data_IF_018332401333
#
_entry.id   IF_018332401333
#
_cell.length_a   1.000
_cell.length_b   1.000
_cell.length_c   1.000
_cell.angle_alpha   90.00
_cell.angle_beta   90.00
_cell.angle_gamma   90.00
#
_symmetry.space_group_name_H-M   'P 1'
#
loop_
_entity.id
_entity.type
_entity.pdbx_description
1 polymer ?
#
# COMPACT_ATOMS: atom_id res chain seq x y z
N UNK A 1 18.12 -14.69 26.77
CA UNK A 1 18.13 -14.58 24.86
C UNK A 1 17.73 -13.24 24.86
N UNK A 2 18.88 -11.95 24.73
CA UNK A 2 18.79 -10.97 24.72
C UNK A 2 17.80 -10.45 23.19
N UNK A 3 17.23 -9.71 23.67
CA UNK A 3 16.22 -9.18 22.29
C UNK A 3 16.75 -8.63 21.16
N UNK A 4 16.43 -8.60 19.91
CA UNK A 4 16.89 -7.79 19.03
C UNK A 4 15.76 -6.58 18.03
N UNK A 5 16.20 -6.33 17.23
CA UNK A 5 15.25 -5.48 16.47
C UNK A 5 14.14 -6.28 15.66
N UNK A 6 14.52 -7.69 15.07
CA UNK A 6 13.64 -8.31 14.74
C UNK A 6 12.29 -9.05 15.76
N UNK A 7 12.86 -8.59 17.47
CA UNK A 7 11.81 -8.73 18.17
C UNK A 7 10.96 -7.98 18.27
N UNK A 8 10.65 -6.62 17.67
CA UNK A 8 10.16 -5.51 17.90
C UNK A 8 9.21 -5.52 16.95
N UNK A 9 7.62 -5.12 17.57
CA UNK A 9 6.40 -4.64 16.28
C UNK A 9 6.45 -3.71 16.38
N UNK A 10 5.88 -2.33 15.21
CA UNK A 10 5.32 -1.43 15.77
C UNK A 10 3.44 -0.77 14.47
N UNK A 11 3.25 0.06 15.39
CA UNK A 11 1.53 0.11 15.30
C UNK A 11 1.59 1.72 14.87
N UNK A 12 0.94 2.03 14.33
CA UNK A 12 -0.08 3.56 14.25
C UNK A 12 -1.24 3.32 15.31
N UNK A 13 -1.37 4.66 16.46
CA UNK A 13 -2.28 5.12 16.56
C UNK A 13 -3.61 5.46 15.88
N UNK A 14 -4.41 5.36 15.89
CA UNK A 14 -5.93 5.74 15.17
C UNK A 14 -5.63 7.62 15.11
N UNK A 15 -5.85 7.89 13.96
CA UNK A 15 -5.60 9.41 13.36
C UNK A 15 -6.22 10.37 14.57
N UNK A 16 -6.07 11.38 14.91
CA UNK A 16 -6.45 12.47 15.55
C UNK A 16 -7.50 13.43 14.76
N UNK A 17 -8.19 13.28 14.65
CA UNK A 17 -9.20 14.36 13.51
C UNK A 17 -9.08 15.85 14.25
N UNK A 18 -8.78 16.52 14.98
CA UNK A 18 -8.34 17.57 15.23
C UNK A 18 -7.10 18.19 15.06
N UNK A 19 -6.02 17.44 14.87
CA UNK A 19 -4.36 17.81 14.23
C UNK A 19 -4.29 16.96 13.31
N UNK A 20 -5.17 16.45 12.61
CA UNK A 20 -4.91 15.13 11.65
C UNK A 20 -3.65 14.82 11.47
N UNK A 21 -3.25 14.39 12.35
CA UNK A 21 -1.87 13.27 12.52
C UNK A 21 -2.39 12.10 13.89
N UNK A 22 -0.98 11.05 13.55
CA UNK A 22 -0.85 10.00 14.29
C UNK A 22 0.40 9.77 14.83
N UNK A 23 0.19 8.55 16.15
CA UNK A 23 2.04 8.58 16.18
C UNK A 23 1.65 6.99 15.74
N UNK A 24 3.28 6.59 15.92
CA UNK A 24 4.15 5.45 16.02
C UNK A 24 4.63 5.02 17.09
N UNK A 25 4.43 4.16 17.60
CA UNK A 25 4.60 3.19 18.88
C UNK A 25 5.20 1.64 18.15
N UNK A 26 6.29 1.19 19.34
CA UNK A 26 6.97 0.02 19.15
C UNK A 26 6.80 -0.84 20.59
N UNK A 27 6.53 -1.89 20.36
CA UNK A 27 6.42 -3.04 21.15
C UNK A 27 7.28 -4.26 21.24
N UNK A 28 7.43 -5.17 22.29
CA UNK A 28 7.59 -6.76 21.69
C UNK A 28 6.83 -7.40 20.55
N UNK A 29 7.13 -8.17 19.92
CA UNK A 29 6.33 -9.26 19.33
C UNK A 29 5.62 -10.13 20.32
N UNK A 30 4.73 -10.71 19.78
CA UNK A 30 3.74 -11.75 20.36
C UNK A 30 4.39 -12.82 20.23
N UNK A 31 4.65 -13.32 21.59
CA UNK A 31 5.20 -14.26 21.42
C UNK A 31 7.02 -14.43 22.07
N UNK A 32 7.49 -13.46 21.76
CA UNK A 32 8.77 -13.32 22.03
C UNK A 32 9.00 -13.23 23.67
N UNK A 33 9.98 -13.99 24.45
CA UNK A 33 10.18 -13.71 25.26
C UNK A 33 11.67 -13.64 25.24
N UNK A 34 12.43 -12.46 25.63
CA UNK A 34 13.62 -11.81 25.83
C UNK A 34 13.69 -11.38 27.11
N UNK A 35 15.13 -10.86 27.33
CA UNK A 35 15.51 -10.48 28.45
C UNK A 35 16.46 -9.28 28.07
N UNK A 36 16.52 -7.92 28.38
CA UNK A 36 18.05 -7.09 27.79
C UNK A 36 18.13 -6.91 26.54
N UNK A 37 19.19 -6.71 26.03
CA UNK A 37 19.05 -6.29 24.79
C UNK A 37 18.91 -4.64 23.81
N UNK A 38 17.99 -4.81 22.80
CA UNK A 38 17.27 -3.58 22.36
C UNK A 38 16.72 -3.12 23.38
N UNK A 39 16.24 -1.75 23.61
CA UNK A 39 15.06 -1.26 24.12
C UNK A 39 14.22 -0.82 23.09
N UNK A 40 13.09 -0.52 23.18
CA UNK A 40 12.06 -0.17 22.47
C UNK A 40 12.24 1.43 21.59
N UNK A 41 12.63 1.65 20.74
CA UNK A 41 12.53 2.72 20.55
C UNK A 41 11.88 3.94 20.57
N UNK A 42 12.06 5.23 20.65
CA UNK A 42 11.41 6.24 20.86
C UNK A 42 9.81 6.41 20.23
N UNK A 43 8.63 6.93 20.34
CA UNK A 43 7.48 6.93 20.14
C UNK A 43 7.72 7.99 18.80
N UNK A 44 7.69 8.22 17.82
CA UNK A 44 7.23 8.63 16.77
C UNK A 44 6.06 9.47 16.38
N UNK A 45 5.49 10.90 16.91
CA UNK A 45 4.73 11.84 16.80
C UNK A 45 4.62 12.74 16.10
N UNK A 46 3.18 13.06 15.37
CA UNK A 46 2.94 14.59 14.91
C UNK A 46 3.40 13.77 13.00
N UNK A 47 2.85 12.45 13.02
CA UNK A 47 2.80 11.73 11.81
C UNK A 47 1.70 11.86 11.06
N UNK A 48 1.39 13.02 9.60
CA UNK A 48 0.51 12.94 9.05
C UNK A 48 -0.75 11.78 8.88
N UNK A 49 -2.24 11.68 9.11
CA UNK A 49 -2.67 10.50 9.00
C UNK A 49 -2.79 10.12 7.45
N UNK A 50 -2.82 10.83 5.98
CA UNK A 50 -3.01 10.23 4.90
C UNK A 50 -1.47 10.78 4.04
N UNK A 51 -0.76 10.27 3.85
CA UNK A 51 0.44 10.43 3.23
C UNK A 51 0.58 9.42 2.12
N UNK A 52 0.56 10.39 0.72
CA UNK A 52 1.13 9.80 -0.07
C UNK A 52 2.37 9.88 -0.84
N UNK A 53 3.39 9.00 -1.33
CA UNK A 53 4.64 9.30 -2.17
C UNK A 53 4.21 9.10 -3.38
N UNK A 54 5.11 10.13 -4.34
CA UNK A 54 4.84 9.60 -5.99
C UNK A 54 5.23 8.67 -6.57
N UNK A 55 5.47 8.00 -7.66
CA UNK A 55 6.27 6.70 -8.38
C UNK A 55 7.76 7.20 -8.30
N UNK A 56 7.99 5.61 -8.12
CA UNK A 56 8.96 5.56 -7.89
C UNK A 56 9.59 6.13 -6.30
N UNK A 57 8.64 6.42 -5.59
CA UNK A 57 8.80 6.40 -4.16
C UNK A 57 8.05 5.74 -2.90
N UNK A 58 8.52 5.43 -1.86
CA UNK A 58 8.03 4.82 -1.30
C UNK A 58 8.30 5.78 0.26
N UNK A 59 7.62 5.37 1.65
CA UNK A 59 7.54 5.80 2.69
C UNK A 59 7.99 5.09 3.83
N UNK A 60 9.06 5.46 4.45
CA UNK A 60 9.48 4.82 5.48
C UNK A 60 8.77 4.57 6.68
N UNK A 61 8.59 3.24 7.41
CA UNK A 61 7.71 3.32 8.55
C UNK A 61 7.89 4.30 9.65
N UNK A 62 7.03 4.83 10.19
CA UNK A 62 6.77 5.89 11.12
C UNK A 62 7.58 7.33 10.46
N UNK A 63 8.26 7.35 9.16
CA UNK A 63 9.06 8.25 9.04
C UNK A 63 7.40 9.50 7.98
N UNK A 64 8.76 10.90 7.75
CA UNK A 64 7.03 11.52 7.11
C UNK A 64 7.39 11.58 5.78
N UNK A 65 9.00 11.83 5.68
CA UNK A 65 9.56 11.92 3.96
C UNK A 65 9.88 10.36 3.54
N UNK A 66 9.10 10.63 2.05
CA UNK A 66 9.34 9.50 0.92
C UNK A 66 10.90 9.49 0.54
N UNK A 67 11.30 8.59 0.09
CA UNK A 67 12.89 7.87 -0.28
C UNK A 67 12.33 7.21 -1.29
N UNK A 68 13.63 7.71 -2.32
CA UNK A 68 13.41 7.06 -3.84
C UNK A 68 13.21 5.24 -3.61
N UNK A 69 12.84 4.40 -4.40
CA UNK A 69 12.74 3.09 -4.50
C UNK A 69 14.33 2.54 -5.00
N UNK A 70 15.09 1.68 -4.53
CA UNK A 70 16.12 0.89 -4.44
C UNK A 70 16.29 0.59 -5.85
N UNK A 71 17.60 0.20 -6.38
CA UNK A 71 17.22 -0.47 -7.58
C UNK A 71 16.88 -1.33 -8.07
N UNK A 72 16.13 -1.77 -8.85
CA UNK A 72 15.02 -3.02 -9.04
C UNK A 72 13.82 -3.10 -8.62
N UNK A 73 13.29 -1.66 -7.66
CA UNK A 73 12.32 -1.80 -7.06
C UNK A 73 11.37 -0.97 -7.42
N UNK A 74 10.12 -0.89 -7.99
CA UNK A 74 8.88 0.27 -8.11
C UNK A 74 8.21 0.29 -7.55
N UNK A 75 7.44 1.81 -6.88
CA UNK A 75 6.53 2.16 -6.12
C UNK A 75 5.71 2.76 -7.21
N UNK A 76 4.16 2.58 -7.08
CA UNK A 76 3.04 3.31 -7.77
C UNK A 76 3.09 4.66 -7.64
N UNK A 77 3.41 4.95 -6.17
CA UNK A 77 3.06 6.17 -5.77
C UNK A 77 2.10 5.19 -5.13
N UNK A 78 0.92 6.52 -4.07
CA UNK A 78 -0.19 6.27 -3.47
C UNK A 78 -1.02 6.74 -4.75
N UNK A 79 -2.48 5.86 -3.96
CA UNK A 79 -3.50 5.96 -4.58
C UNK A 79 -4.41 6.94 -4.26
N UNK A 80 -5.61 7.48 -5.27
CA UNK A 80 -6.66 8.73 -4.63
C UNK A 80 -7.84 7.56 -4.24
N UNK A 81 -8.46 8.13 -3.00
CA UNK A 81 -9.31 7.65 -2.62
C UNK A 81 -10.48 8.40 -3.24
N UNK A 82 -11.30 7.84 -4.00
CA UNK A 82 -12.97 7.74 -4.16
C UNK A 82 -13.59 7.80 -3.06
N UNK A 83 -13.97 8.71 -2.62
CA UNK A 83 -15.17 8.36 -1.18
C UNK A 83 -16.86 8.37 -1.79
N UNK A 84 -17.02 8.53 -2.97
CA UNK A 84 -18.15 8.86 -3.43
C UNK A 84 -17.77 9.00 -5.22
N UNK A 85 -18.18 7.90 -5.77
CA UNK A 85 -18.74 7.80 -6.81
C UNK A 85 -20.07 8.27 -7.48
N UNK A 86 -19.62 9.69 -7.72
CA UNK A 86 -20.76 10.94 -7.90
C UNK A 86 -21.35 10.43 -9.53
N UNK A 87 -20.04 9.97 -10.46
CA UNK A 87 -20.47 9.83 -11.88
C UNK A 87 -19.46 8.78 -12.02
N UNK A 88 -19.42 7.21 -12.13
CA UNK A 88 -19.10 6.61 -12.77
C UNK A 88 -18.79 6.74 -14.70
N UNK A 89 -16.93 7.02 -14.53
CA UNK A 89 -16.40 7.06 -15.86
C UNK A 89 -16.88 6.29 -16.91
N UNK A 90 -17.65 6.84 -18.03
CA UNK A 90 -18.33 6.01 -18.55
C UNK A 90 -17.34 5.61 -19.74
N UNK A 91 -16.11 5.97 -19.85
CA UNK A 91 -14.67 6.30 -20.68
C UNK A 91 -13.53 5.46 -19.92
N UNK A 92 -14.05 4.69 -19.10
CA UNK A 92 -12.82 3.23 -18.48
C UNK A 92 -12.96 2.19 -20.08
N UNK A 93 -12.39 2.75 -21.19
CA UNK A 93 -12.32 1.11 -21.79
C UNK A 93 -10.84 0.32 -21.36
N UNK A 94 -11.19 -0.51 -20.41
CA UNK A 94 -10.20 -1.68 -20.43
C UNK A 94 -10.15 -2.82 -21.85
N UNK A 95 -8.99 -2.34 -22.59
CA UNK A 95 -8.90 -3.66 -23.65
C UNK A 95 -7.26 -4.67 -22.29
N UNK A 96 -7.96 -5.50 -21.98
CA UNK A 96 -6.85 -6.81 -21.47
C UNK A 96 -6.69 -7.64 -22.61
N UNK A 97 -5.43 -7.53 -23.71
CA UNK A 97 -5.35 -8.11 -24.42
C UNK A 97 -3.84 -9.22 -24.14
N UNK A 98 -4.18 -10.10 -24.51
CA UNK A 98 -3.29 -11.26 -23.93
C UNK A 98 -2.21 -11.35 -25.29
N UNK A 99 -0.84 -10.86 -25.54
CA UNK A 99 0.18 -11.27 -26.05
C UNK A 99 0.52 -12.77 -25.97
N UNK A 100 0.05 -14.28 -26.92
CA UNK A 100 0.21 -14.49 -27.20
C UNK A 100 1.46 -14.60 -28.13
N UNK A 101 2.75 -15.08 -27.98
CA UNK A 101 3.46 -14.96 -29.16
C UNK A 101 2.97 -15.96 -30.25
N UNK A 102 2.87 -16.18 -31.35
CA UNK A 102 2.19 -17.21 -32.08
C UNK A 102 0.47 -17.42 -32.51
N UNK A 103 -0.23 -16.17 -32.63
CA UNK A 103 -1.20 -16.06 -33.69
C UNK A 103 -2.27 -17.73 -33.67
N UNK A 104 -3.17 -17.39 -33.00
CA UNK A 104 -4.24 -18.37 -33.69
C UNK A 104 -5.73 -17.56 -32.84
N UNK A 105 -6.12 -16.81 -34.06
CA UNK A 105 -7.67 -15.83 -33.71
C UNK A 105 -8.72 -17.06 -33.54
N UNK A 106 -9.36 -16.86 -32.75
CA UNK A 106 -10.37 -17.31 -32.76
C UNK A 106 -11.40 -15.69 -32.43
N UNK A 107 -11.83 -15.29 -32.79
CA UNK A 107 -12.69 -13.96 -32.71
C UNK A 107 -13.68 -14.03 -34.39
N UNK A 108 -14.87 -15.11 -33.83
CA UNK A 108 -15.99 -14.68 -34.85
C UNK A 108 -17.09 -14.45 -33.79
N UNK A 109 -18.25 -13.41 -33.76
CA UNK A 109 -19.05 -13.52 -32.84
C UNK A 109 -19.83 -13.89 -33.88
N UNK A 110 -20.65 -15.33 -32.84
CA UNK A 110 -21.26 -15.94 -34.16
C UNK A 110 -23.26 -15.25 -33.78
N UNK A 111 -23.48 -15.00 -34.76
CA UNK A 111 -24.81 -14.32 -35.35
C UNK A 111 -26.11 -14.99 -34.49
N UNK A 112 -26.93 -14.27 -33.81
CA UNK A 112 -27.83 -14.96 -32.89
C UNK A 112 -28.60 -14.83 -33.88
N UNK A 113 -29.41 -15.96 -34.35
CA UNK A 113 -30.28 -16.51 -35.18
C UNK A 113 -31.72 -16.46 -34.26
N UNK A 114 -32.57 -15.02 -34.19
CA UNK A 114 -33.68 -15.34 -33.64
C UNK A 114 -34.68 -16.19 -34.61
N UNK A 115 -35.04 -17.73 -34.17
CA UNK A 115 -36.18 -17.96 -35.22
C UNK A 115 -37.49 -18.82 -34.46
N UNK A 116 -38.69 -18.05 -34.11
CA UNK A 116 -39.68 -18.47 -33.50
C UNK A 116 -40.73 -17.72 -32.59
#
# INVERSE_FOLDING_TARGET
NECTKDDLDGFYTECDIETVTREYHYEYAEGVTCSGGVSLPETKVGLPCVQTCEPGFYLPVGERECRECEAGYFSVGGGYLFEQWKDWPIEFEWETYCETNNGKDFDQPGEIIEQG
#
